data_IF_644409750260
#
_entry.id   IF_644409750260
#
_cell.length_a   1.000
_cell.length_b   1.000
_cell.length_c   1.000
_cell.angle_alpha   90.00
_cell.angle_beta   90.00
_cell.angle_gamma   90.00
#
_symmetry.space_group_name_H-M   'P 1'
#
loop_
_entity.id
_entity.type
_entity.pdbx_description
1 polymer ?
#
# COMPACT_ATOMS: atom_id res chain seq x y z
N UNK A 1 -58.30 -49.71 -0.21
CA UNK A 1 -58.43 -47.99 -1.13
C UNK A 1 -58.56 -47.57 0.52
N UNK A 2 -57.23 -46.26 0.00
CA UNK A 2 -57.12 -45.99 -1.39
C UNK A 2 -55.45 -46.15 -1.61
N UNK A 3 -55.11 -46.17 -2.42
CA UNK A 3 -54.43 -45.74 -4.11
C UNK A 3 -53.17 -44.89 -3.57
N UNK A 4 -51.88 -45.21 -3.72
CA UNK A 4 -50.97 -44.57 -3.71
C UNK A 4 -50.55 -43.03 -5.23
N UNK A 5 -50.64 -41.79 -4.73
CA UNK A 5 -50.29 -40.88 -5.67
C UNK A 5 -48.83 -40.41 -5.60
N UNK A 6 -48.33 -40.84 -6.92
CA UNK A 6 -46.88 -40.56 -7.43
C UNK A 6 -47.11 -39.50 -7.97
N UNK A 7 -46.33 -38.50 -8.11
CA UNK A 7 -46.56 -37.38 -9.19
C UNK A 7 -44.98 -37.29 -9.43
N UNK A 8 -44.35 -36.63 -10.58
CA UNK A 8 -42.62 -36.64 -10.91
C UNK A 8 -42.48 -35.08 -11.53
N UNK A 9 -41.83 -34.07 -10.68
CA UNK A 9 -40.96 -33.44 -11.81
C UNK A 9 -41.87 -32.10 -11.78
N UNK A 10 -41.42 -30.75 -11.84
CA UNK A 10 -40.91 -29.89 -12.96
C UNK A 10 -40.29 -29.18 -12.74
N UNK A 11 -39.30 -28.76 -13.10
CA UNK A 11 -37.92 -27.51 -13.08
C UNK A 11 -38.63 -26.56 -12.45
N UNK A 12 -38.08 -26.02 -11.29
CA UNK A 12 -38.24 -24.07 -10.58
C UNK A 12 -36.74 -23.65 -11.08
N UNK A 13 -36.53 -23.34 -12.43
CA UNK A 13 -35.28 -22.69 -12.68
C UNK A 13 -35.74 -21.11 -11.76
N UNK A 14 -34.49 -21.03 -10.98
CA UNK A 14 -34.66 -19.50 -10.24
C UNK A 14 -34.64 -18.33 -11.63
N UNK A 15 -35.77 -16.94 -11.05
CA UNK A 15 -36.02 -16.10 -11.96
C UNK A 15 -34.79 -15.49 -12.71
N UNK A 16 -34.88 -15.34 -13.51
CA UNK A 16 -33.54 -14.30 -14.83
C UNK A 16 -34.39 -12.94 -14.25
N UNK A 17 -33.66 -11.97 -13.23
CA UNK A 17 -34.17 -10.68 -13.17
C UNK A 17 -33.26 -9.68 -13.80
N UNK A 18 -33.96 -9.15 -14.78
CA UNK A 18 -33.71 -8.63 -16.10
C UNK A 18 -33.93 -7.14 -15.73
N UNK A 19 -32.57 -6.92 -15.09
CA UNK A 19 -31.96 -5.43 -14.17
C UNK A 19 -31.65 -4.48 -15.53
N UNK A 20 -32.51 -3.53 -16.13
CA UNK A 20 -32.08 -2.37 -17.06
C UNK A 20 -31.21 -1.66 -16.88
N UNK A 21 -30.12 -1.48 -18.14
CA UNK A 21 -29.13 -0.48 -18.20
C UNK A 21 -28.40 0.17 -17.42
N UNK A 22 -27.61 -0.28 -16.80
CA UNK A 22 -26.15 0.20 -16.57
C UNK A 22 -25.20 0.71 -17.70
N UNK A 23 -25.06 2.30 -17.24
CA UNK A 23 -24.31 3.37 -18.55
C UNK A 23 -23.05 2.29 -18.51
N UNK A 24 -23.05 2.41 -20.58
CA UNK A 24 -21.92 2.01 -20.58
C UNK A 24 -20.55 3.46 -20.21
N UNK A 25 -19.40 3.02 -19.46
CA UNK A 25 -18.40 3.98 -19.58
C UNK A 25 -17.77 3.87 -20.15
N UNK A 26 -17.41 5.04 -21.62
CA UNK A 26 -16.79 5.13 -22.65
C UNK A 26 -15.20 5.79 -22.19
N UNK A 27 -14.52 4.65 -22.62
CA UNK A 27 -13.01 4.55 -22.03
C UNK A 27 -12.07 5.61 -23.39
N UNK A 28 -12.54 6.65 -23.35
CA UNK A 28 -11.59 7.72 -23.86
C UNK A 28 -10.00 7.45 -23.46
N UNK A 29 -9.15 6.99 -23.96
CA UNK A 29 -7.38 7.12 -23.50
C UNK A 29 -6.70 8.60 -23.45
N UNK A 30 -6.18 9.11 -22.58
CA UNK A 30 -5.83 10.32 -22.73
C UNK A 30 -4.97 10.67 -23.59
N UNK A 31 -5.25 12.02 -23.71
CA UNK A 31 -4.22 12.23 -25.49
C UNK A 31 -3.01 12.77 -25.37
N UNK A 32 -2.24 11.99 -25.92
CA UNK A 32 -0.60 12.42 -26.08
C UNK A 32 -0.14 14.06 -26.61
N UNK A 33 0.27 14.78 -25.63
CA UNK A 33 0.47 16.13 -25.82
C UNK A 33 2.05 16.70 -25.41
N UNK A 34 2.84 16.71 -25.72
CA UNK A 34 4.65 16.73 -24.98
C UNK A 34 4.64 18.27 -25.29
N UNK A 35 5.30 19.17 -24.35
CA UNK A 35 5.35 20.62 -24.43
C UNK A 35 6.93 20.63 -24.25
N UNK A 36 7.67 20.60 -25.35
CA UNK A 36 8.55 21.22 -25.78
C UNK A 36 9.21 22.63 -25.45
N UNK A 37 9.50 23.53 -24.17
CA UNK A 37 9.47 25.25 -24.06
C UNK A 37 11.17 25.28 -23.92
N UNK A 38 11.25 25.90 -25.27
CA UNK A 38 12.69 26.59 -25.35
C UNK A 38 12.35 28.26 -24.85
N UNK A 39 13.25 28.70 -23.53
CA UNK A 39 13.12 29.68 -23.53
C UNK A 39 14.51 30.98 -23.90
N UNK A 40 14.42 31.42 -24.93
CA UNK A 40 15.62 32.83 -25.32
C UNK A 40 15.32 33.88 -24.81
N UNK A 41 16.37 34.45 -24.15
CA UNK A 41 16.15 36.04 -23.70
C UNK A 41 17.32 36.92 -24.57
N UNK A 42 17.08 37.55 -25.09
CA UNK A 42 18.17 38.50 -25.68
C UNK A 42 18.47 39.57 -24.97
N UNK A 43 20.05 40.26 -24.81
CA UNK A 43 20.32 41.18 -24.13
C UNK A 43 20.02 42.55 -24.74
N UNK A 44 19.78 43.43 -23.96
CA UNK A 44 19.34 44.78 -24.13
C UNK A 44 20.42 45.85 -23.43
N UNK A 45 21.31 47.08 -24.35
CA UNK A 45 22.48 47.61 -24.77
C UNK A 45 22.72 49.17 -24.22
N UNK A 46 23.42 49.71 -23.31
CA UNK A 46 23.74 50.84 -23.56
C UNK A 46 23.00 52.14 -22.78
N UNK A 47 23.62 53.20 -22.32
CA UNK A 47 24.76 54.27 -22.30
C UNK A 47 24.80 54.66 -20.64
N UNK A 48 25.74 55.84 -20.61
CA UNK A 48 27.04 57.00 -20.66
C UNK A 48 28.00 56.59 -20.24
N UNK A 49 28.80 58.06 -20.17
CA UNK A 49 30.29 57.99 -19.64
C UNK A 49 30.49 59.23 -19.21
N UNK A 50 31.62 59.18 -18.38
CA UNK A 50 32.59 60.49 -18.04
C UNK A 50 33.72 60.13 -17.45
N UNK A 51 34.88 60.92 -17.31
CA UNK A 51 35.91 60.24 -16.54
C UNK A 51 37.29 61.29 -15.61
N UNK A 52 37.91 61.07 -14.54
CA UNK A 52 38.96 62.12 -14.05
C UNK A 52 40.25 60.90 -13.65
N UNK A 53 41.04 61.32 -13.33
CA UNK A 53 42.35 61.13 -13.22
C UNK A 53 43.00 60.88 -11.61
N UNK A 54 43.93 60.03 -11.34
CA UNK A 54 44.71 59.75 -9.74
C UNK A 54 45.39 58.31 -10.23
N UNK A 55 46.66 57.91 -9.03
CA UNK A 55 47.47 57.12 -9.46
C UNK A 55 47.24 55.81 -9.22
N UNK A 56 47.96 54.62 -9.70
CA UNK A 56 48.21 53.16 -9.46
C UNK A 56 48.04 53.04 -7.80
N UNK A 57 46.91 52.49 -7.61
CA UNK A 57 46.73 52.14 -6.53
C UNK A 57 47.42 50.43 -6.47
N UNK A 58 47.92 49.84 -5.41
CA UNK A 58 48.55 48.53 -5.95
C UNK A 58 47.02 47.46 -5.17
N UNK A 59 46.66 47.07 -6.22
CA UNK A 59 45.39 46.00 -6.03
C UNK A 59 46.24 44.96 -5.50
N UNK A 60 45.56 44.16 -4.41
CA UNK A 60 46.09 43.22 -3.73
C UNK A 60 44.31 42.59 -4.00
N UNK A 61 44.56 41.37 -5.24
CA UNK A 61 43.68 40.42 -5.75
C UNK A 61 42.89 39.82 -5.27
N UNK A 62 42.45 39.83 -4.11
CA UNK A 62 41.39 39.49 -3.47
C UNK A 62 39.93 38.81 -3.90
N UNK A 63 40.53 37.76 -5.06
CA UNK A 63 39.27 37.40 -5.38
C UNK A 63 38.39 36.12 -4.57
N UNK A 64 37.42 36.78 -4.36
CA UNK A 64 36.59 35.88 -3.71
C UNK A 64 36.75 34.51 -4.23
N UNK A 65 37.02 33.23 -3.08
CA UNK A 65 36.61 31.91 -4.08
C UNK A 65 35.89 31.40 -4.64
N UNK A 66 36.07 30.67 -6.21
CA UNK A 66 34.82 30.67 -6.78
C UNK A 66 34.02 29.56 -5.95
N UNK A 67 32.40 29.70 -6.03
CA UNK A 67 31.89 29.19 -5.09
C UNK A 67 31.26 27.61 -5.23
N UNK A 68 31.11 26.94 -4.74
CA UNK A 68 31.70 25.42 -4.80
C UNK A 68 30.69 24.58 -6.12
N UNK A 69 31.38 23.83 -7.05
CA UNK A 69 30.81 23.33 -7.86
C UNK A 69 29.31 22.70 -7.63
N UNK A 70 28.49 23.00 -8.17
CA UNK A 70 27.09 22.21 -7.95
C UNK A 70 27.37 20.51 -7.15
N UNK A 71 26.80 20.13 -6.31
CA UNK A 71 26.80 18.31 -5.91
C UNK A 71 26.19 17.78 -6.97
N UNK A 72 27.11 17.26 -7.92
CA UNK A 72 26.74 15.84 -8.74
C UNK A 72 26.23 14.91 -7.87
N UNK A 73 25.93 15.17 -6.61
CA UNK A 73 25.35 14.03 -5.83
C UNK A 73 24.16 13.40 -6.47
N UNK A 74 23.42 12.59 -7.62
CA UNK A 74 22.34 12.34 -8.01
C UNK A 74 21.29 12.52 -6.45
N UNK A 75 19.78 13.22 -6.74
CA UNK A 75 19.17 13.16 -5.45
C UNK A 75 19.28 11.55 -5.16
N UNK A 76 18.81 11.31 -3.56
CA UNK A 76 18.78 10.33 -2.96
C UNK A 76 17.46 8.77 -3.44
N UNK A 77 17.86 8.23 -4.19
CA UNK A 77 16.77 7.09 -4.72
C UNK A 77 15.65 6.91 -3.78
N UNK A 78 14.72 7.31 -4.28
CA UNK A 78 13.08 7.26 -3.46
C UNK A 78 12.98 6.09 -3.53
N UNK A 79 13.04 5.41 -1.93
CA UNK A 79 13.00 3.87 -1.81
C UNK A 79 11.52 3.35 -2.31
N UNK A 80 11.03 2.45 -2.87
CA UNK A 80 10.04 2.04 -2.97
C UNK A 80 9.20 1.23 -1.79
N UNK A 81 8.23 1.75 -2.10
CA UNK A 81 6.94 1.61 -0.64
C UNK A 81 6.46 0.21 -1.02
N UNK A 82 6.35 -0.66 0.05
CA UNK A 82 6.37 -2.15 0.33
C UNK A 82 6.46 -2.52 1.28
N UNK A 83 5.52 -3.53 1.42
CA UNK A 83 5.85 -4.11 3.14
C UNK A 83 5.94 -5.41 2.84
N UNK A 84 7.17 -6.45 3.40
CA UNK A 84 7.70 -7.84 4.01
C UNK A 84 6.52 -8.41 5.09
N UNK A 85 6.33 -9.20 4.94
CA UNK A 85 5.25 -10.67 5.62
C UNK A 85 6.16 -11.17 5.94
N UNK A 86 6.51 -11.86 7.62
CA UNK A 86 6.50 -13.30 7.98
C UNK A 86 5.53 -13.83 8.82
N UNK A 87 5.31 -15.45 8.64
CA UNK A 87 4.16 -15.78 9.63
C UNK A 87 5.09 -16.93 10.24
N UNK A 88 4.55 -17.18 11.58
CA UNK A 88 5.22 -18.04 12.47
C UNK A 88 4.15 -19.02 13.24
N UNK A 89 4.06 -20.36 12.82
CA UNK A 89 2.69 -20.59 13.56
C UNK A 89 3.60 -21.32 14.95
N UNK A 90 2.51 -21.80 16.06
CA UNK A 90 2.38 -22.73 17.24
C UNK A 90 1.30 -23.49 16.60
N UNK A 91 1.70 -24.65 16.40
CA UNK A 91 0.85 -25.95 16.02
C UNK A 91 0.59 -27.06 17.37
N UNK A 92 -0.64 -26.96 18.19
CA UNK A 92 -0.45 -27.79 19.28
C UNK A 92 -2.07 -29.19 18.84
N UNK A 93 -1.51 -30.05 18.48
CA UNK A 93 -2.21 -30.98 17.58
C UNK A 93 -3.25 -30.07 16.70
N UNK A 94 -4.45 -30.37 16.45
CA UNK A 94 -5.77 -29.19 16.03
C UNK A 94 -5.34 -27.92 16.25
N UNK A 95 -5.07 -27.43 17.12
CA UNK A 95 -5.16 -26.20 17.12
C UNK A 95 -3.67 -25.28 17.19
N UNK A 96 -3.90 -24.11 16.37
CA UNK A 96 -2.92 -23.18 15.70
C UNK A 96 -2.97 -21.92 16.22
N UNK A 97 -1.92 -21.10 17.04
CA UNK A 97 -1.80 -19.88 17.00
C UNK A 97 -0.91 -19.70 15.85
N UNK A 98 -0.90 -18.37 15.58
CA UNK A 98 -0.23 -17.81 14.58
C UNK A 98 0.13 -16.07 14.73
N UNK A 99 1.67 -15.78 14.80
CA UNK A 99 2.63 -15.08 14.74
C UNK A 99 2.05 -14.22 13.44
N UNK A 100 2.37 -12.93 13.37
CA UNK A 100 2.78 -12.11 12.54
C UNK A 100 4.08 -11.40 12.67
N UNK A 101 5.21 -11.37 11.55
CA UNK A 101 5.98 -9.85 11.60
C UNK A 101 5.68 -9.28 10.41
N UNK A 102 5.80 -7.75 10.36
CA UNK A 102 5.50 -7.26 9.44
C UNK A 102 7.00 -5.98 9.46
N UNK A 103 7.72 -5.69 8.14
CA UNK A 103 8.17 -4.52 8.15
C UNK A 103 8.14 -3.80 6.50
N UNK A 104 8.82 -2.81 6.49
CA UNK A 104 8.91 -1.91 5.28
C UNK A 104 8.58 -0.43 5.29
N UNK A 105 8.30 -0.01 4.12
CA UNK A 105 7.82 1.75 4.19
C UNK A 105 6.33 1.59 3.56
N UNK A 106 5.25 2.34 4.09
CA UNK A 106 4.21 2.66 3.60
C UNK A 106 4.38 4.23 3.72
N UNK A 107 2.77 4.95 2.46
CA UNK A 107 2.79 6.72 2.95
C UNK A 107 1.30 6.29 4.27
N UNK A 108 1.67 7.41 4.84
CA UNK A 108 0.29 7.53 6.03
C UNK A 108 -0.63 7.81 5.42
N UNK A 109 -1.68 7.13 5.83
CA UNK A 109 -2.92 7.09 5.61
C UNK A 109 -3.83 8.72 5.79
N UNK A 110 -4.59 9.59 4.61
CA UNK A 110 -5.47 10.55 5.59
C UNK A 110 -6.56 10.38 6.40
N UNK A 111 -6.80 11.42 6.95
CA UNK A 111 -7.98 11.17 7.77
C UNK A 111 -9.18 11.85 6.80
N UNK A 112 -10.16 10.78 6.74
CA UNK A 112 -11.17 11.93 5.48
C UNK A 112 -11.88 12.65 6.39
N UNK A 113 -12.30 12.94 7.65
CA UNK A 113 -12.75 14.56 8.13
C UNK A 113 -11.92 15.48 7.66
N UNK A 114 -10.37 15.23 8.24
CA UNK A 114 -9.91 16.83 7.99
C UNK A 114 -9.01 16.91 7.14
N UNK A 115 -8.97 15.60 6.13
CA UNK A 115 -7.82 15.88 4.73
C UNK A 115 -6.59 15.72 5.71
N UNK A 116 -5.93 15.71 6.44
CA UNK A 116 -4.89 15.43 7.11
C UNK A 116 -4.25 14.51 7.23
N UNK A 117 -3.29 14.13 6.89
CA UNK A 117 -2.11 13.10 7.15
C UNK A 117 -1.42 13.71 8.62
N UNK A 118 -1.16 12.28 9.54
CA UNK A 118 -0.56 12.39 10.99
C UNK A 118 -0.16 10.86 11.23
N UNK A 119 1.19 10.86 11.03
CA UNK A 119 2.11 9.45 11.41
C UNK A 119 1.60 9.13 13.02
N UNK A 120 0.73 7.93 13.55
CA UNK A 120 0.06 7.29 13.94
C UNK A 120 1.41 6.76 15.38
N UNK A 121 1.37 6.79 16.13
CA UNK A 121 2.66 6.78 17.29
C UNK A 121 2.98 5.24 17.56
N UNK A 122 3.26 4.25 16.34
CA UNK A 122 3.65 3.09 16.09
C UNK A 122 3.60 2.92 14.51
N UNK A 123 4.15 2.33 13.49
CA UNK A 123 4.10 2.12 12.40
C UNK A 123 3.08 1.13 11.88
N UNK A 124 2.87 0.29 12.82
CA UNK A 124 1.21 -0.50 12.71
C UNK A 124 -0.43 0.00 13.09
N UNK A 125 -0.33 1.46 13.34
CA UNK A 125 -1.20 1.72 13.71
C UNK A 125 -1.64 2.90 12.35
N UNK A 126 -0.77 2.97 11.21
CA UNK A 126 -0.99 3.57 9.90
C UNK A 126 -1.26 2.55 8.93
N UNK A 127 -1.52 1.36 9.23
CA UNK A 127 -2.27 0.36 8.24
C UNK A 127 -3.58 0.68 8.11
N UNK A 128 -3.69 0.34 6.67
CA UNK A 128 -5.04 0.92 6.02
C UNK A 128 -6.32 -0.43 6.80
N UNK A 129 -5.70 -2.00 6.24
CA UNK A 129 -6.86 -2.93 6.90
C UNK A 129 -5.56 -4.19 7.22
N UNK A 130 -6.13 -5.14 8.11
CA UNK A 130 -5.40 -6.38 7.82
C UNK A 130 -6.56 -7.60 7.83
N UNK A 131 -6.29 -8.56 7.11
CA UNK A 131 -6.93 -9.86 7.66
C UNK A 131 -6.37 -11.30 6.99
N UNK A 132 -6.91 -12.46 7.65
CA UNK A 132 -6.53 -13.60 7.45
C UNK A 132 -7.31 -14.66 7.08
N UNK A 133 -6.99 -15.83 6.63
CA UNK A 133 -7.90 -17.21 7.03
C UNK A 133 -7.29 -18.22 7.06
N UNK A 134 -8.09 -19.56 7.70
CA UNK A 134 -7.07 -20.27 7.99
C UNK A 134 -7.75 -21.25 7.21
N UNK A 135 -8.25 -21.78 5.86
CA UNK A 135 -7.80 -22.61 4.68
C UNK A 135 -8.97 -23.87 5.04
N UNK A 136 -9.74 -23.80 5.57
CA UNK A 136 -10.72 -24.51 5.99
C UNK A 136 -12.21 -24.02 5.83
N UNK A 137 -12.25 -23.43 5.50
CA UNK A 137 -13.87 -22.36 5.44
C UNK A 137 -14.16 -22.01 6.68
N UNK A 138 -13.38 -21.68 7.71
CA UNK A 138 -13.78 -20.91 8.46
C UNK A 138 -13.98 -19.70 8.33
N UNK A 139 -14.30 -18.97 9.03
CA UNK A 139 -14.53 -17.59 8.96
C UNK A 139 -13.08 -16.73 9.13
N UNK A 140 -12.51 -15.60 8.27
CA UNK A 140 -11.39 -14.90 8.53
C UNK A 140 -11.81 -13.81 9.62
N UNK A 141 -10.85 -13.64 10.04
CA UNK A 141 -10.62 -12.42 11.01
C UNK A 141 -9.68 -10.95 10.47
N UNK A 142 -9.98 -9.83 10.93
CA UNK A 142 -9.21 -8.54 10.34
C UNK A 142 -9.91 -7.37 11.38
N UNK A 143 -8.87 -6.40 11.00
CA UNK A 143 -8.80 -5.04 11.61
C UNK A 143 -9.01 -4.01 10.26
N UNK A 144 -10.03 -3.08 10.29
CA UNK A 144 -9.99 -1.75 9.18
C UNK A 144 -9.71 -0.81 9.94
N UNK A 145 -9.09 0.09 9.84
CA UNK A 145 -9.00 1.88 10.80
C UNK A 145 -9.74 2.56 10.93
N UNK A 146 -11.18 2.43 9.37
CA UNK A 146 -12.12 3.31 10.06
C UNK A 146 -12.58 4.51 9.14
N UNK A 147 -12.59 5.56 9.04
CA UNK A 147 -12.37 6.72 8.39
C UNK A 147 -10.91 7.52 7.85
N UNK A 148 -10.31 6.38 7.66
CA UNK A 148 -9.06 6.65 6.71
C UNK A 148 -9.41 6.41 5.18
N UNK A 149 -8.22 7.01 4.38
CA UNK A 149 -8.20 6.85 3.15
C UNK A 149 -6.58 7.47 2.76
N UNK A 150 -6.34 6.28 1.01
CA UNK A 150 -5.10 6.33 1.08
C UNK A 150 -4.86 7.42 -0.14
N UNK A 151 -6.33 8.26 -0.67
CA UNK A 151 -6.41 9.11 -1.70
C UNK A 151 -5.82 10.57 -1.32
N UNK A 152 -4.13 10.89 -2.08
CA UNK A 152 -3.88 12.02 -1.62
C UNK A 152 -2.81 11.91 0.02
N UNK A 153 -2.80 10.58 0.19
CA UNK A 153 -1.78 10.11 1.19
C UNK A 153 -0.07 10.40 0.20
N UNK A 154 1.00 10.72 1.26
CA UNK A 154 2.55 11.41 0.88
C UNK A 154 3.53 11.17 1.40
N UNK A 155 3.43 11.98 2.53
CA UNK A 155 3.87 11.47 4.01
C UNK A 155 4.16 10.00 4.26
N UNK A 156 5.37 9.45 4.65
CA UNK A 156 6.22 7.79 4.82
C UNK A 156 5.93 7.55 5.64
N UNK A 157 6.00 6.78 6.48
CA UNK A 157 6.44 6.46 8.02
C UNK A 157 6.93 4.69 7.37
N UNK A 158 8.31 4.79 7.54
CA UNK A 158 9.25 3.28 7.69
C UNK A 158 9.27 2.34 8.67
N UNK A 159 9.12 1.25 9.46
CA UNK A 159 9.67 0.76 10.41
C UNK A 159 9.00 -0.61 10.19
N UNK A 160 8.58 -1.42 11.44
CA UNK A 160 8.19 -2.89 11.65
C UNK A 160 7.24 -3.12 12.90
N UNK A 161 6.77 -4.18 12.62
CA UNK A 161 5.05 -4.63 13.37
C UNK A 161 5.24 -6.03 13.85
N UNK A 162 4.52 -6.49 14.56
CA UNK A 162 4.35 -7.32 15.21
C UNK A 162 2.85 -7.88 15.38
N UNK A 163 2.15 -8.97 15.21
CA UNK A 163 1.07 -9.25 15.68
C UNK A 163 0.78 -10.75 16.04
N UNK A 164 -0.80 -10.90 16.52
CA UNK A 164 -0.89 -12.34 16.25
C UNK A 164 -2.44 -12.73 15.99
N UNK A 165 -2.75 -13.60 15.14
CA UNK A 165 -4.50 -14.20 15.20
C UNK A 165 -4.87 -13.39 16.63
N UNK A 166 -5.93 -13.32 16.54
CA UNK A 166 -6.70 -12.79 17.70
C UNK A 166 -7.31 -13.87 18.88
N UNK A 167 -7.34 -14.85 17.99
CA UNK A 167 -7.73 -16.13 18.94
C UNK A 167 -7.00 -17.48 18.16
N UNK A 168 -6.62 -18.60 19.27
CA UNK A 168 -5.87 -19.64 18.23
C UNK A 168 -7.18 -20.06 17.66
N UNK A 169 -7.01 -21.03 16.46
CA UNK A 169 -7.64 -21.66 15.44
C UNK A 169 -7.62 -23.22 15.71
N UNK A 170 -8.73 -23.90 15.80
CA UNK A 170 -9.02 -25.20 16.01
C UNK A 170 -9.79 -25.86 15.20
N UNK A 171 -8.62 -26.69 13.90
CA UNK A 171 -9.32 -27.55 13.14
C UNK A 171 -10.11 -28.88 13.83
N UNK A 172 -11.19 -29.18 12.72
CA UNK A 172 -12.13 -30.38 13.00
C UNK A 172 -11.20 -31.54 12.82
N UNK A 173 -10.49 -31.65 11.70
CA UNK A 173 -9.19 -32.99 11.33
C UNK A 173 -8.31 -32.63 11.08
N UNK A 174 -7.31 -33.59 11.13
CA UNK A 174 -5.91 -33.52 10.70
C UNK A 174 -6.12 -33.08 9.29
N UNK A 175 -4.98 -32.80 8.97
CA UNK A 175 -4.87 -32.42 7.57
C UNK A 175 -3.99 -31.14 7.22
N UNK A 176 -3.86 -30.79 5.75
CA UNK A 176 -3.26 -29.74 5.02
C UNK A 176 -3.74 -28.63 4.92
N UNK A 177 -3.61 -27.57 5.58
CA UNK A 177 -4.83 -26.36 5.23
C UNK A 177 -3.40 -24.64 4.67
N UNK A 178 -4.45 -23.98 4.36
CA UNK A 178 -3.45 -23.07 3.59
C UNK A 178 -3.93 -21.77 4.34
N UNK A 179 -3.05 -21.31 5.40
CA UNK A 179 -3.24 -19.72 6.23
C UNK A 179 -2.62 -18.84 5.07
N UNK A 180 -3.54 -17.95 5.19
CA UNK A 180 -3.47 -16.60 4.01
C UNK A 180 -3.38 -15.66 5.12
N UNK A 181 -2.11 -14.51 5.33
CA UNK A 181 -2.38 -13.32 5.81
C UNK A 181 -2.39 -12.37 4.56
N UNK A 182 -3.20 -11.03 4.54
CA UNK A 182 -3.14 -10.05 4.02
C UNK A 182 -3.74 -8.55 4.55
N UNK A 183 -2.25 -7.98 4.33
CA UNK A 183 -1.85 -6.74 5.00
C UNK A 183 -1.78 -5.56 4.08
N UNK A 184 -2.98 -4.97 4.18
CA UNK A 184 -3.72 -3.69 3.01
C UNK A 184 -2.98 -2.08 3.66
N UNK A 185 -2.19 -1.40 2.88
CA UNK A 185 -1.02 0.05 2.99
C UNK A 185 -1.69 0.52 1.94
N UNK A 186 -1.14 1.96 3.09
CA UNK A 186 -1.26 3.21 1.59
C UNK A 186 0.20 3.11 0.45
N UNK A 187 0.26 2.99 -0.86
CA UNK A 187 1.11 3.37 -1.68
C UNK A 187 0.77 4.66 -3.02
N UNK A 188 1.70 4.61 -3.63
CA UNK A 188 1.45 5.89 -4.57
C UNK A 188 0.37 5.55 -5.36
N UNK A 189 0.01 4.50 -5.53
CA UNK A 189 -1.33 4.52 -6.71
C UNK A 189 -2.46 4.28 -5.71
N UNK A 190 -2.35 4.44 -4.51
CA UNK A 190 -3.36 4.09 -3.67
C UNK A 190 -3.80 2.76 -2.76
N UNK A 191 -4.34 2.32 -2.47
CA UNK A 191 -4.78 1.06 -1.47
C UNK A 191 -3.85 -0.34 -1.99
N UNK A 192 -2.51 -0.36 -1.77
CA UNK A 192 -2.26 -1.51 -1.87
C UNK A 192 -2.38 -2.52 -0.83
N UNK A 193 -1.76 -3.98 -1.49
CA UNK A 193 -1.45 -5.15 -0.77
C UNK A 193 0.30 -5.98 -0.71
N UNK A 194 0.25 -6.20 0.72
CA UNK A 194 1.16 -7.56 0.49
C UNK A 194 0.24 -8.91 1.04
N UNK A 195 0.43 -10.25 0.63
CA UNK A 195 -0.29 -10.93 0.31
C UNK A 195 0.81 -12.00 1.12
N UNK A 196 0.84 -13.09 2.09
CA UNK A 196 1.85 -14.45 2.68
C UNK A 196 0.67 -15.33 2.80
N UNK A 197 1.17 -16.63 2.53
CA UNK A 197 0.60 -17.92 2.65
C UNK A 197 1.45 -18.88 3.00
N UNK A 198 1.11 -19.66 3.98
CA UNK A 198 1.59 -21.00 4.38
C UNK A 198 0.80 -22.03 4.62
N UNK A 199 1.48 -23.44 4.26
CA UNK A 199 0.69 -24.58 4.53
C UNK A 199 1.29 -24.86 5.93
N UNK A 200 0.32 -25.25 6.71
CA UNK A 200 -0.15 -25.53 7.95
C UNK A 200 -0.67 -27.40 7.71
N UNK A 201 0.07 -27.95 8.49
CA UNK A 201 0.28 -29.57 8.77
C UNK A 201 -0.11 -29.50 10.42
N UNK A 202 -1.54 -29.62 10.65
CA UNK A 202 -1.97 -30.11 11.94
C UNK A 202 -2.52 -31.43 12.01
N UNK A 203 -2.53 -32.35 13.06
CA UNK A 203 -2.79 -33.64 12.96
C UNK A 203 -3.43 -34.06 14.40
N UNK A 204 -4.17 -34.67 14.65
CA UNK A 204 -4.94 -35.10 15.81
C UNK A 204 -3.58 -35.98 16.65
N UNK A 205 -3.72 -36.06 18.09
CA UNK A 205 -2.58 -36.84 18.23
C UNK A 205 -2.51 -38.19 18.28
N UNK A 206 -1.60 -39.51 18.40
CA UNK A 206 -2.11 -40.37 18.26
C UNK A 206 -2.47 -40.84 19.07
N UNK A 207 -3.58 -41.86 18.78
CA UNK A 207 -4.46 -42.13 20.46
C UNK A 207 -3.59 -44.02 20.65
N UNK A 208 -2.76 -44.17 21.26
CA UNK A 208 -1.94 -45.14 22.06
C UNK A 208 -3.44 -46.31 22.11
#
# INVERSE_FOLDING_TARGET
MVTAGNLTGVDSAPPVTKTPNQPQTIITGPPTTNPTTTVTVTPKESIIASANTLPPIETSTDTPPPPPPPSDTPPPAVEPVNVSLQLKPTINRLTVTMQFAESGSMLVPIIERTGESKPADSWRNNVYMTGYTWGDGSPGAGANAGLLTCKGAHERVSGSGTGTAREPHTYATGGTYTFTYTFYYCGPDGIEKSTKTMKLTVSRADVP
#
